data_IF_687965325478
#
_entry.id   IF_687965325478
#
_cell.length_a   1.000
_cell.length_b   1.000
_cell.length_c   1.000
_cell.angle_alpha   90.00
_cell.angle_beta   90.00
_cell.angle_gamma   90.00
#
_symmetry.space_group_name_H-M   'P 1'
#
loop_
_entity.id
_entity.type
_entity.pdbx_description
1 polymer ?
#
# COMPACT_ATOMS: atom_id res chain seq x y z
N UNK A 1 9.84 22.44 21.42
CA UNK A 1 8.19 22.97 21.01
C UNK A 1 7.69 21.41 20.49
N UNK A 2 7.38 21.09 21.57
CA UNK A 2 7.18 19.46 21.32
C UNK A 2 5.74 18.97 20.79
N UNK A 3 5.89 18.60 20.03
CA UNK A 3 4.40 17.79 18.49
C UNK A 3 4.98 16.54 19.06
N UNK A 4 5.09 15.36 19.76
CA UNK A 4 4.89 14.23 19.41
C UNK A 4 3.94 13.54 20.45
N UNK A 5 2.59 13.71 20.58
CA UNK A 5 1.75 12.87 21.02
C UNK A 5 0.58 12.54 20.13
N UNK A 6 0.55 11.51 20.04
CA UNK A 6 -0.76 10.56 19.51
C UNK A 6 -0.97 10.32 18.29
N UNK A 7 0.12 9.60 17.58
CA UNK A 7 -0.52 9.25 16.35
C UNK A 7 -0.67 7.62 16.23
N UNK A 8 -1.52 7.21 16.15
CA UNK A 8 -2.46 5.56 16.35
C UNK A 8 -1.58 5.80 14.53
N UNK A 9 -0.20 4.34 14.71
CA UNK A 9 0.38 3.80 13.96
C UNK A 9 -0.15 2.69 13.36
N UNK A 10 -0.98 2.28 11.98
CA UNK A 10 -1.79 1.68 11.81
C UNK A 10 -0.69 1.19 10.27
N UNK A 11 -0.14 -0.10 10.35
CA UNK A 11 0.97 -0.65 9.51
C UNK A 11 0.18 -1.40 9.06
N UNK A 12 -0.09 -1.59 7.42
CA UNK A 12 -0.54 -2.51 6.60
C UNK A 12 1.12 -3.05 6.09
N UNK A 13 1.84 -3.66 6.18
CA UNK A 13 2.90 -3.87 5.78
C UNK A 13 2.87 -5.22 4.45
N UNK A 14 2.94 -5.03 3.22
CA UNK A 14 3.03 -6.25 2.24
C UNK A 14 5.01 -5.67 1.53
N UNK A 15 5.54 -6.31 2.20
CA UNK A 15 7.13 -6.90 1.18
C UNK A 15 6.28 -8.09 0.48
N UNK A 16 6.38 -7.84 -0.79
CA UNK A 16 6.28 -8.57 -1.84
C UNK A 16 7.54 -8.89 -2.43
N UNK A 17 8.40 -10.02 -1.84
CA UNK A 17 9.59 -10.45 -2.79
C UNK A 17 9.24 -12.02 -2.66
N UNK A 18 8.84 -12.20 -4.20
CA UNK A 18 8.85 -13.55 -4.71
C UNK A 18 9.90 -13.95 -4.98
N UNK A 19 10.75 -14.87 -3.40
CA UNK A 19 12.39 -16.04 -3.95
C UNK A 19 12.08 -16.27 -5.63
N UNK A 20 12.98 -15.93 -6.48
CA UNK A 20 12.65 -16.50 -7.19
C UNK A 20 12.18 -16.81 -8.80
N UNK A 21 11.48 -15.84 -8.70
CA UNK A 21 10.98 -15.90 -10.21
C UNK A 21 10.57 -14.77 -10.66
N UNK A 22 11.18 -13.98 -12.38
CA UNK A 22 11.37 -13.32 -12.76
C UNK A 22 9.71 -12.36 -13.01
N UNK A 23 10.27 -10.99 -12.26
CA UNK A 23 9.03 -10.10 -12.00
C UNK A 23 8.26 -9.87 -13.67
N UNK A 24 7.41 -10.84 -13.83
CA UNK A 24 6.25 -10.69 -14.89
C UNK A 24 5.96 -9.44 -15.29
N UNK A 25 6.23 -8.46 -16.58
CA UNK A 25 5.74 -7.06 -16.50
C UNK A 25 4.10 -7.61 -16.77
N UNK A 26 3.22 -7.41 -16.25
CA UNK A 26 1.99 -6.72 -16.55
C UNK A 26 2.42 -5.02 -16.51
N UNK A 27 2.85 -4.42 -16.83
CA UNK A 27 3.60 -3.08 -17.34
C UNK A 27 4.49 -3.16 -18.44
N UNK A 28 3.43 -2.82 -19.29
CA UNK A 28 4.06 -2.04 -20.41
C UNK A 28 5.58 -1.76 -20.68
N UNK A 29 7.02 -2.14 -21.07
CA UNK A 29 8.29 -2.27 -21.07
C UNK A 29 8.82 -0.79 -20.38
N UNK A 30 7.96 -0.92 -19.32
CA UNK A 30 9.09 0.79 -18.73
C UNK A 30 9.40 0.22 -16.93
N UNK A 31 10.63 -0.65 -16.61
CA UNK A 31 11.02 -1.31 -15.35
C UNK A 31 11.34 -0.32 -14.60
N UNK A 32 11.08 1.18 -14.75
CA UNK A 32 11.06 2.80 -14.30
C UNK A 32 9.95 2.59 -13.24
N UNK A 33 10.71 3.66 -12.00
CA UNK A 33 10.11 3.96 -10.71
C UNK A 33 8.55 4.31 -10.69
N UNK A 34 8.03 4.39 -12.23
CA UNK A 34 6.57 5.27 -12.41
C UNK A 34 5.56 3.74 -13.26
N UNK A 35 6.17 2.47 -13.04
CA UNK A 35 5.73 1.44 -13.49
C UNK A 35 4.09 1.02 -12.88
N UNK A 36 4.45 2.26 -11.53
CA UNK A 36 3.13 1.79 -10.91
C UNK A 36 2.00 2.80 -10.97
N UNK A 37 2.65 4.07 -11.59
CA UNK A 37 1.52 4.99 -11.85
C UNK A 37 -0.09 4.96 -12.35
N UNK A 38 0.38 3.48 -12.88
CA UNK A 38 -1.38 3.26 -13.37
C UNK A 38 -2.12 2.84 -13.00
N UNK A 39 -2.12 2.69 -11.64
CA UNK A 39 -3.22 2.14 -10.16
C UNK A 39 -3.67 3.18 -9.56
N UNK A 40 -2.92 4.97 -9.64
CA UNK A 40 -3.47 5.75 -9.25
C UNK A 40 -4.74 6.28 -9.43
N UNK A 41 -5.51 6.19 -10.55
CA UNK A 41 -6.96 6.70 -11.07
C UNK A 41 -8.08 5.34 -9.98
N UNK A 42 -7.32 4.33 -10.51
CA UNK A 42 -8.48 3.47 -9.50
C UNK A 42 -8.31 3.68 -7.94
N UNK A 43 -7.12 4.01 -7.38
CA UNK A 43 -6.73 4.27 -5.53
C UNK A 43 -7.88 5.45 -5.21
N UNK A 44 -7.95 6.34 -6.51
CA UNK A 44 -8.62 8.26 -5.96
C UNK A 44 -10.20 7.85 -6.52
N UNK A 45 -10.74 6.75 -7.26
CA UNK A 45 -12.14 6.32 -7.22
C UNK A 45 -12.49 5.68 -6.56
N UNK A 46 -11.27 4.52 -5.06
CA UNK A 46 -12.04 3.97 -4.37
C UNK A 46 -12.05 4.75 -2.54
N UNK A 47 -10.89 5.55 -2.56
CA UNK A 47 -10.75 6.34 -1.02
C UNK A 47 -11.62 7.40 -1.26
N UNK A 48 -12.87 7.87 -0.26
CA UNK A 48 -13.36 8.95 -0.44
C UNK A 48 -12.19 9.89 0.42
N UNK A 49 -11.66 9.65 1.40
CA UNK A 49 -10.78 10.56 1.98
C UNK A 49 -9.73 11.16 1.35
N UNK A 50 -8.84 12.25 2.16
CA UNK A 50 -7.60 12.65 1.35
C UNK A 50 -6.55 11.55 1.59
N UNK A 51 -5.65 12.05 0.44
CA UNK A 51 -4.90 11.11 0.33
C UNK A 51 -3.28 11.71 0.36
N UNK A 52 -2.06 11.15 0.61
CA UNK A 52 -0.63 11.79 0.56
C UNK A 52 -0.20 10.11 -0.09
N UNK A 53 0.52 11.02 -1.40
CA UNK A 53 1.54 9.88 -1.68
C UNK A 53 2.73 10.72 -2.19
N UNK A 54 3.64 9.71 -1.48
CA UNK A 54 5.21 9.56 -2.48
C UNK A 54 5.94 8.86 -3.43
N UNK A 55 6.29 10.04 -4.19
CA UNK A 55 6.74 9.35 -5.41
C UNK A 55 8.27 9.26 -5.36
N UNK A 56 9.05 8.30 -5.52
CA UNK A 56 10.40 7.93 -5.88
C UNK A 56 10.33 8.42 -7.51
N UNK A 57 11.40 9.05 -7.96
CA UNK A 57 11.25 9.24 -9.37
C UNK A 57 13.06 9.42 -10.00
N UNK A 58 13.64 9.13 -11.27
CA UNK A 58 15.26 9.66 -11.35
C UNK A 58 14.59 11.06 -11.89
N UNK A 59 15.88 11.62 -12.30
CA UNK A 59 15.86 13.03 -12.64
C UNK A 59 15.66 13.06 -13.91
N UNK A 60 15.97 11.74 -14.93
CA UNK A 60 15.16 12.00 -16.25
C UNK A 60 13.59 11.37 -16.57
N UNK A 61 13.19 10.89 -15.36
CA UNK A 61 11.78 10.61 -15.36
C UNK A 61 10.74 11.75 -15.05
N UNK A 62 11.21 13.11 -14.35
CA UNK A 62 10.54 14.20 -13.93
C UNK A 62 9.67 14.74 -15.27
N UNK A 63 10.12 14.74 -16.07
CA UNK A 63 8.91 15.53 -17.21
C UNK A 63 8.13 14.59 -17.89
N UNK A 64 8.51 12.81 -17.31
CA UNK A 64 7.45 12.00 -17.58
C UNK A 64 6.31 12.37 -16.30
N UNK A 65 6.74 12.31 -15.18
CA UNK A 65 6.20 12.18 -13.72
C UNK A 65 5.10 13.84 -14.23
N UNK A 66 5.66 14.63 -14.68
CA UNK A 66 4.98 16.08 -14.54
C UNK A 66 3.97 15.96 -15.31
N UNK A 67 3.86 15.25 -16.56
CA UNK A 67 2.59 14.70 -17.43
C UNK A 67 1.33 13.88 -16.75
N UNK A 68 1.97 12.85 -16.46
CA UNK A 68 1.26 11.58 -15.36
C UNK A 68 0.75 13.00 -14.52
N UNK A 69 0.72 13.74 -14.05
CA UNK A 69 0.27 14.04 -12.55
C UNK A 69 -0.87 15.46 -13.22
N UNK A 70 -0.18 16.17 -14.13
CA UNK A 70 -1.17 17.02 -15.14
C UNK A 70 -2.08 16.18 -15.50
N UNK A 71 -1.99 15.02 -15.91
CA UNK A 71 -3.40 14.47 -16.55
C UNK A 71 -4.73 13.77 -15.65
N UNK A 72 -4.17 14.25 -14.09
CA UNK A 72 -4.90 12.70 -13.02
C UNK A 72 -5.88 13.95 -12.77
N UNK A 73 -7.47 13.83 -12.38
CA UNK A 73 -7.73 15.00 -11.83
C UNK A 73 -8.18 14.85 -10.11
N UNK A 74 -6.87 15.43 -9.31
CA UNK A 74 -6.73 15.29 -8.11
C UNK A 74 -6.97 16.38 -7.06
N UNK A 75 -7.91 17.14 -7.65
CA UNK A 75 -8.54 18.58 -7.17
C UNK A 75 -8.82 18.42 -5.77
N UNK A 76 -7.80 19.15 -5.01
CA UNK A 76 -7.85 18.82 -3.18
C UNK A 76 -8.33 18.00 -2.24
N UNK A 77 -7.84 16.64 -3.32
CA UNK A 77 -8.01 15.41 -2.53
C UNK A 77 -6.71 14.45 -1.98
N UNK A 78 -5.47 14.67 -2.99
CA UNK A 78 -3.97 14.30 -2.94
C UNK A 78 -3.00 15.47 -2.98
N UNK A 79 -2.21 14.66 -1.85
CA UNK A 79 -0.50 15.74 -1.95
C UNK A 79 0.42 14.98 -2.47
N UNK A 80 1.13 15.45 -3.12
CA UNK A 80 2.45 14.55 -3.90
C UNK A 80 3.36 15.13 -2.81
N UNK A 81 4.35 13.97 -2.23
CA UNK A 81 5.90 14.05 -2.25
C UNK A 81 6.55 13.55 -3.24
N UNK A 82 7.49 14.72 -3.71
CA UNK A 82 8.12 13.98 -5.00
C UNK A 82 9.73 13.79 -4.54
N UNK A 83 10.37 12.92 -4.34
CA UNK A 83 11.57 12.18 -4.25
C UNK A 83 12.47 12.03 -5.28
N UNK A 84 13.05 13.12 -5.84
CA UNK A 84 14.02 13.29 -6.91
C UNK A 84 15.13 12.29 -6.73
N UNK A 85 15.88 11.31 -7.28
CA UNK A 85 17.08 10.72 -7.17
C UNK A 85 18.16 11.09 -8.36
N UNK A 86 19.12 11.61 -8.14
CA UNK A 86 20.14 12.06 -8.78
C UNK A 86 20.69 10.95 -9.40
N UNK A 87 21.02 11.45 -10.73
CA UNK A 87 21.56 10.51 -11.80
C UNK A 87 22.84 9.67 -11.06
N UNK A 88 23.21 8.22 -10.99
CA UNK A 88 23.92 7.58 -10.29
C UNK A 88 25.62 7.76 -10.97
N UNK A 89 26.20 8.12 -10.37
CA UNK A 89 28.16 7.91 -11.10
C UNK A 89 28.83 7.03 -9.90
N UNK A 90 30.06 7.27 -10.56
CA UNK A 90 31.33 6.43 -9.88
C UNK A 90 31.52 7.47 -8.87
N UNK A 91 31.26 8.93 -8.43
CA UNK A 91 31.06 10.19 -7.67
C UNK A 91 30.02 10.10 -6.02
N UNK A 92 29.21 9.49 -6.52
CA UNK A 92 27.61 9.80 -5.70
C UNK A 92 27.10 8.35 -5.65
N UNK A 93 27.89 7.25 -5.78
CA UNK A 93 26.74 5.48 -5.44
C UNK A 93 26.56 5.72 -4.13
N UNK A 94 25.59 5.11 -4.00
CA UNK A 94 24.78 5.56 -2.45
C UNK A 94 25.18 3.84 -2.18
N UNK A 95 25.95 4.00 -1.27
CA UNK A 95 26.10 3.07 0.05
C UNK A 95 25.50 2.80 1.26
N UNK A 96 25.39 1.90 2.31
CA UNK A 96 25.20 1.27 3.62
C UNK A 96 26.63 1.11 4.44
N UNK A 97 27.04 1.62 5.63
CA UNK A 97 27.75 1.29 6.40
C UNK A 97 27.51 0.03 7.11
N UNK A 98 28.23 -0.90 7.10
CA UNK A 98 28.15 -2.10 7.74
C UNK A 98 27.99 -1.74 9.56
N UNK A 99 27.82 -2.43 10.08
CA UNK A 99 28.06 -2.30 11.48
C UNK A 99 29.25 -2.34 12.33
N UNK A 100 29.72 -4.20 11.91
CA UNK A 100 30.72 -4.87 12.90
C UNK A 100 32.12 -4.73 12.47
N UNK A 101 31.94 -4.05 10.82
CA UNK A 101 33.72 -4.17 10.41
C UNK A 101 33.85 -2.68 9.57
N UNK A 102 33.16 -1.51 9.67
CA UNK A 102 33.29 -0.44 8.68
C UNK A 102 33.16 -0.62 7.04
N UNK A 103 32.78 -2.36 6.43
CA UNK A 103 32.32 -2.29 5.61
C UNK A 103 31.21 -1.04 4.74
N UNK A 104 31.33 -1.24 3.72
CA UNK A 104 30.79 -0.79 2.49
C UNK A 104 29.92 -1.49 1.56
N UNK A 105 28.48 -1.86 2.02
CA UNK A 105 27.62 -2.37 0.79
C UNK A 105 27.56 -1.33 -0.14
N UNK A 106 27.32 -1.55 -1.45
CA UNK A 106 27.38 -0.50 -2.65
C UNK A 106 26.16 -0.64 -3.34
N UNK A 107 25.61 0.47 -3.94
CA UNK A 107 24.48 0.28 -4.49
C UNK A 107 24.65 1.05 -5.76
N UNK A 108 24.95 0.55 -6.74
CA UNK A 108 25.55 1.12 -8.06
C UNK A 108 24.10 1.30 -9.11
N UNK A 109 23.07 0.78 -8.52
CA UNK A 109 21.80 0.87 -9.06
C UNK A 109 20.94 1.75 -8.00
N UNK A 110 21.04 2.09 -7.33
CA UNK A 110 20.79 3.10 -6.43
C UNK A 110 19.72 2.51 -4.91
N UNK A 111 19.26 2.84 -3.78
CA UNK A 111 18.49 2.49 -3.22
C UNK A 111 17.20 3.30 -3.07
N UNK A 112 16.22 2.19 -2.75
CA UNK A 112 15.28 2.56 -2.87
C UNK A 112 14.84 3.14 -1.30
N UNK A 113 14.20 3.94 -0.92
CA UNK A 113 14.39 4.48 0.08
C UNK A 113 12.84 4.43 0.66
N UNK A 114 12.23 3.12 1.23
CA UNK A 114 10.92 3.60 1.53
C UNK A 114 10.61 4.07 2.84
N UNK A 115 11.36 3.93 3.52
CA UNK A 115 11.03 4.27 5.43
C UNK A 115 11.32 5.98 4.70
N UNK A 116 11.97 6.18 4.28
CA UNK A 116 12.38 8.26 4.13
C UNK A 116 10.98 8.54 3.18
N UNK A 117 10.60 7.74 2.39
CA UNK A 117 8.61 8.01 1.48
C UNK A 117 8.03 7.89 2.59
N UNK A 118 7.82 7.01 2.99
CA UNK A 118 6.92 7.10 4.50
C UNK A 118 6.91 8.06 5.12
N UNK A 119 8.10 8.42 5.79
CA UNK A 119 7.69 9.31 6.76
C UNK A 119 7.81 10.51 6.01
N UNK A 120 8.06 10.87 5.12
CA UNK A 120 7.57 11.95 4.33
C UNK A 120 6.24 12.03 3.99
N UNK A 121 5.61 10.94 3.61
CA UNK A 121 4.11 10.75 3.33
C UNK A 121 3.51 11.46 4.58
N UNK A 122 3.68 11.12 5.50
CA UNK A 122 3.32 11.13 7.03
C UNK A 122 3.44 12.41 7.64
N UNK A 123 4.24 13.30 7.19
CA UNK A 123 5.16 14.43 7.30
C UNK A 123 3.91 15.25 6.50
N UNK A 124 3.87 14.93 5.62
CA UNK A 124 2.64 15.97 4.62
C UNK A 124 0.90 15.82 5.21
N UNK A 125 0.88 14.71 5.91
CA UNK A 125 -0.62 14.14 6.28
C UNK A 125 -1.02 15.73 7.04
N UNK A 126 -2.53 16.32 6.91
CA UNK A 126 -3.39 17.46 8.15
C UNK A 126 -4.32 16.50 8.55
N UNK A 127 -3.96 15.13 8.45
CA UNK A 127 -5.45 14.59 9.37
C UNK A 127 -4.47 13.70 10.44
N UNK A 128 -5.52 13.98 12.08
CA UNK A 128 -4.68 13.32 13.14
C UNK A 128 -4.93 12.02 13.02
N UNK A 129 -5.22 11.11 12.03
CA UNK A 129 -4.96 9.73 11.74
C UNK A 129 -4.65 9.27 10.33
N UNK A 130 -3.75 8.38 10.14
CA UNK A 130 -3.75 8.25 8.81
C UNK A 130 -3.78 6.09 8.68
N UNK A 131 -3.90 6.02 7.38
CA UNK A 131 -3.80 4.45 7.27
C UNK A 131 -2.94 4.49 6.16
N UNK A 132 -1.38 3.78 6.46
CA UNK A 132 -0.78 3.11 5.40
C UNK A 132 -0.83 1.78 4.63
N UNK A 133 -0.96 2.41 2.74
CA UNK A 133 -1.29 0.97 2.17
C UNK A 133 -0.32 1.28 0.97
N UNK A 134 0.51 -0.15 0.70
CA UNK A 134 1.07 -0.38 -0.78
C UNK A 134 0.26 0.15 -1.63
N UNK A 135 0.88 0.74 -2.99
CA UNK A 135 -0.15 1.21 -3.96
C UNK A 135 -0.30 0.02 -5.03
N UNK A 136 -0.13 -1.14 -4.96
CA UNK A 136 -0.70 -2.28 -5.15
C UNK A 136 -2.01 -2.64 -4.25
N UNK A 137 -2.44 -2.10 -3.38
CA UNK A 137 -3.41 -2.77 -2.39
C UNK A 137 -5.07 -1.92 -2.19
N UNK A 138 -6.00 -2.59 -3.45
CA UNK A 138 -7.23 -1.53 -3.85
C UNK A 138 -8.20 -1.89 -2.67
N UNK A 139 -8.33 -0.83 -1.73
CA UNK A 139 -9.74 -0.39 -0.78
C UNK A 139 -10.87 -0.92 -1.44
N UNK A 140 -12.01 -0.80 -0.55
CA UNK A 140 -13.15 -0.89 -0.47
C UNK A 140 -13.74 0.15 -1.03
N UNK A 141 -14.99 1.23 -1.82
CA UNK A 141 -15.17 2.47 -1.63
C UNK A 141 -16.20 2.52 -0.58
N UNK A 142 -16.56 1.77 0.35
CA UNK A 142 -17.06 2.34 1.22
C UNK A 142 -15.75 2.10 2.40
N UNK A 143 -14.80 1.90 2.67
CA UNK A 143 -13.87 1.97 3.93
C UNK A 143 -13.52 2.84 4.67
N UNK A 144 -13.31 3.83 4.11
CA UNK A 144 -13.25 5.11 4.66
C UNK A 144 -14.37 5.69 5.51
N UNK A 145 -15.38 5.22 4.63
CA UNK A 145 -17.04 6.07 5.64
C UNK A 145 -16.94 5.33 6.99
N UNK A 146 -16.99 3.45 7.00
CA UNK A 146 -16.68 2.45 7.58
C UNK A 146 -15.59 3.00 9.07
N UNK A 147 -14.99 3.28 8.51
CA UNK A 147 -13.63 4.10 9.87
C UNK A 147 -14.63 4.96 10.36
N UNK A 148 -15.03 5.94 9.46
CA UNK A 148 -15.51 7.53 10.32
C UNK A 148 -16.30 7.08 11.29
N UNK A 149 -17.35 6.03 11.01
CA UNK A 149 -18.23 5.61 11.86
C UNK A 149 -17.72 5.21 13.40
N UNK A 150 -16.50 4.91 13.31
CA UNK A 150 -15.37 5.26 14.99
C UNK A 150 -14.78 6.22 15.41
N UNK A 151 -15.26 7.44 14.72
CA UNK A 151 -14.49 8.75 15.09
C UNK A 151 -14.55 8.81 16.76
N UNK A 152 -15.31 8.33 17.52
CA UNK A 152 -15.15 8.67 18.81
C UNK A 152 -14.08 7.89 19.65
N UNK A 153 -14.22 6.35 19.04
CA UNK A 153 -13.24 5.38 19.48
C UNK A 153 -11.75 5.60 18.72
N UNK A 154 -11.66 6.24 17.65
CA UNK A 154 -10.17 6.12 16.81
C UNK A 154 -9.49 7.07 18.17
N UNK A 155 -9.80 7.69 18.96
CA UNK A 155 -9.21 8.53 19.60
C UNK A 155 -8.34 7.78 21.12
N UNK A 156 -8.78 6.56 21.33
CA UNK A 156 -8.53 5.66 22.32
C UNK A 156 -7.06 4.39 22.00
N UNK A 157 -6.22 4.84 22.77
CA UNK A 157 -4.64 4.29 22.44
C UNK A 157 -5.31 2.64 22.59
N UNK A 158 -6.22 2.00 22.92
CA UNK A 158 -6.52 0.80 23.21
C UNK A 158 -7.26 0.16 22.12
N UNK A 159 -7.33 0.85 21.22
CA UNK A 159 -8.10 0.60 19.63
C UNK A 159 -6.90 -0.04 18.62
N UNK A 160 -7.77 -1.29 18.05
CA UNK A 160 -6.77 -1.61 17.01
C UNK A 160 -8.22 -1.81 15.82
N UNK A 161 -7.46 -1.47 14.85
CA UNK A 161 -8.38 -2.08 13.63
C UNK A 161 -7.85 -3.23 12.88
N UNK A 162 -8.62 -4.45 12.53
CA UNK A 162 -8.22 -5.74 11.57
C UNK A 162 -8.89 -5.36 10.01
N UNK A 163 -8.03 -5.18 9.08
CA UNK A 163 -8.56 -5.13 8.05
C UNK A 163 -8.11 -6.21 7.07
N UNK A 164 -9.31 -7.35 6.97
CA UNK A 164 -8.30 -8.35 6.48
C UNK A 164 -8.02 -7.86 4.44
N UNK A 165 -7.09 -8.66 3.99
CA UNK A 165 -6.59 -8.58 2.93
C UNK A 165 -6.80 -10.09 1.81
N UNK A 166 -7.33 -9.52 0.85
CA UNK A 166 -7.61 -10.99 0.05
C UNK A 166 -6.67 -10.52 -1.45
N UNK A 167 -6.69 -11.53 -2.34
CA UNK A 167 -5.31 -11.96 -3.09
C UNK A 167 -6.49 -12.76 -4.26
N UNK A 168 -6.13 -12.35 -5.76
CA UNK A 168 -6.32 -13.42 -6.32
C UNK A 168 -6.04 -14.61 -6.60
N UNK A 169 -6.69 -15.90 -6.87
CA UNK A 169 -6.03 -16.77 -7.03
C UNK A 169 -5.30 -17.22 -8.18
N UNK A 170 -4.04 -17.94 -8.27
CA UNK A 170 -2.96 -17.69 -8.94
C UNK A 170 -3.20 -18.15 -10.50
N UNK A 171 -4.64 -19.45 -10.97
CA UNK A 171 -5.06 -20.16 -11.69
C UNK A 171 -5.89 -19.06 -12.70
N UNK A 172 -6.07 -17.87 -11.98
CA UNK A 172 -6.89 -16.75 -12.36
C UNK A 172 -5.80 -15.62 -13.17
N UNK A 173 -5.13 -15.28 -12.47
CA UNK A 173 -4.14 -14.47 -12.91
C UNK A 173 -2.62 -14.92 -13.61
N UNK A 174 -2.57 -16.07 -13.98
CA UNK A 174 -2.14 -16.92 -14.92
C UNK A 174 -1.78 -16.34 -16.34
N UNK A 175 -3.16 -16.22 -16.60
CA UNK A 175 -3.00 -15.13 -18.35
C UNK A 175 -2.37 -14.48 -18.06
N UNK A 176 -2.54 -13.08 -17.32
CA UNK A 176 -1.66 -11.98 -17.37
C UNK A 176 -0.66 -12.50 -17.20
N UNK A 177 0.34 -12.90 -16.44
CA UNK A 177 1.29 -13.29 -15.85
C UNK A 177 2.41 -14.12 -17.21
N UNK A 178 1.60 -14.98 -17.86
CA UNK A 178 2.12 -15.99 -19.06
C UNK A 178 2.01 -15.08 -20.43
N UNK A 179 1.20 -14.57 -20.80
CA UNK A 179 0.55 -14.52 -21.92
C UNK A 179 0.44 -12.98 -21.59
N UNK A 180 0.67 -11.90 -21.09
CA UNK A 180 0.44 -10.57 -21.30
C UNK A 180 -0.93 -10.51 -21.65
N UNK A 181 -2.02 -10.71 -21.77
CA UNK A 181 -3.33 -11.23 -21.81
C UNK A 181 -4.23 -10.17 -20.14
N UNK A 182 -3.07 -9.24 -19.80
CA UNK A 182 -3.51 -8.07 -18.34
C UNK A 182 -4.72 -7.50 -18.55
N UNK A 183 -5.78 -7.98 -19.37
CA UNK A 183 -7.01 -7.04 -19.54
C UNK A 183 -7.83 -6.32 -17.80
N UNK A 184 -7.44 -5.00 -18.01
CA UNK A 184 -7.61 -4.70 -17.04
C UNK A 184 -8.20 -5.04 -15.82
N UNK A 185 -7.43 -5.99 -14.80
CA UNK A 185 -7.83 -7.64 -14.01
C UNK A 185 -8.02 -5.97 -13.11
N UNK A 186 -7.56 -5.01 -12.61
CA UNK A 186 -7.53 -3.76 -11.74
C UNK A 186 -9.13 -3.22 -11.87
N UNK A 187 -9.73 -3.18 -12.72
CA UNK A 187 -11.31 -3.37 -13.16
C UNK A 187 -12.31 -4.44 -12.43
N UNK A 188 -11.73 -5.60 -12.40
CA UNK A 188 -12.57 -6.85 -11.70
C UNK A 188 -12.03 -6.91 -10.26
N UNK A 189 -11.18 -6.16 -9.68
CA UNK A 189 -11.11 -5.95 -8.39
C UNK A 189 -12.25 -5.49 -7.46
N UNK A 190 -12.92 -6.62 -6.94
CA UNK A 190 -14.21 -6.21 -5.65
C UNK A 190 -14.02 -4.90 -4.99
N UNK A 191 -15.23 -4.06 -5.46
CA UNK A 191 -15.16 -2.57 -4.88
C UNK A 191 -16.27 -2.64 -3.37
N UNK A 192 -16.55 -3.57 -3.17
CA UNK A 192 -17.89 -4.26 -2.15
C UNK A 192 -17.27 -5.66 -1.61
N UNK A 193 -18.00 -5.43 -0.10
CA UNK A 193 -18.22 -6.98 0.24
C UNK A 193 -18.60 -7.68 -0.14
N UNK A 194 -19.79 -7.31 -1.04
CA UNK A 194 -20.59 -8.22 -1.68
C UNK A 194 -20.09 -8.72 -2.97
N UNK A 195 -19.01 -8.55 -3.82
CA UNK A 195 -18.45 -8.73 -4.69
C UNK A 195 -17.47 -9.42 -4.37
N UNK A 196 -16.93 -9.13 -3.44
CA UNK A 196 -15.58 -9.97 -2.84
C UNK A 196 -16.15 -11.97 -2.14
N UNK A 197 -17.34 -11.55 -1.74
CA UNK A 197 -17.85 -12.73 -1.45
C UNK A 197 -18.57 -13.43 -2.85
N UNK A 198 -18.69 -13.09 -3.63
CA UNK A 198 -19.38 -13.39 -5.09
C UNK A 198 -17.71 -13.72 -5.23
N UNK A 199 -16.44 -13.16 -5.45
CA UNK A 199 -15.22 -13.68 -5.80
C UNK A 199 -14.72 -14.85 -5.11
N UNK A 200 -15.19 -15.16 -3.98
CA UNK A 200 -14.81 -16.12 -2.98
C UNK A 200 -15.46 -17.18 -3.14
N UNK A 201 -16.99 -16.87 -3.60
CA UNK A 201 -18.08 -18.49 -4.01
C UNK A 201 -17.32 -18.78 -5.33
N UNK A 202 -17.17 -17.91 -6.20
CA UNK A 202 -16.65 -18.56 -7.49
C UNK A 202 -15.60 -18.67 -8.32
N UNK A 203 -14.55 -18.72 -6.68
CA UNK A 203 -13.50 -19.13 -6.49
C UNK A 203 -12.27 -18.88 -7.44
N UNK A 204 -12.15 -17.46 -7.44
CA UNK A 204 -11.16 -16.60 -8.09
C UNK A 204 -10.35 -15.67 -7.10
N UNK A 205 -10.77 -15.46 -5.96
CA UNK A 205 -10.68 -14.56 -4.36
C UNK A 205 -10.25 -15.48 -3.86
N UNK A 206 -9.02 -15.31 -2.65
CA UNK A 206 -8.97 -15.83 -1.84
C UNK A 206 -8.28 -15.21 -0.83
N UNK A 207 -8.28 -15.82 0.38
CA UNK A 207 -7.41 -14.94 1.84
C UNK A 207 -5.92 -15.02 1.80
N UNK A 208 -5.14 -14.20 1.67
CA UNK A 208 -3.83 -13.96 1.90
C UNK A 208 -3.17 -14.85 3.18
N UNK A 209 -3.44 -15.88 3.35
CA UNK A 209 -3.10 -17.01 4.32
C UNK A 209 -1.57 -16.80 4.74
N UNK A 210 -0.94 -16.00 5.08
CA UNK A 210 0.83 -16.35 5.07
C UNK A 210 0.72 -16.34 7.05
N UNK A 211 1.84 -16.40 7.60
CA UNK A 211 2.48 -16.70 8.87
C UNK A 211 1.87 -15.08 9.41
N UNK A 212 2.04 -14.32 9.15
CA UNK A 212 1.39 -13.19 9.76
C UNK A 212 0.75 -12.20 9.96
N UNK A 213 -0.42 -12.77 8.81
CA UNK A 213 -1.96 -12.21 8.08
C UNK A 213 -2.93 -13.43 8.82
N UNK A 214 -3.29 -14.28 9.64
CA UNK A 214 -3.92 -15.21 10.53
C UNK A 214 -4.43 -14.42 11.37
N UNK A 215 -4.27 -12.91 11.85
CA UNK A 215 -5.07 -12.57 12.74
C UNK A 215 -6.24 -12.08 13.01
N UNK A 216 -7.13 -12.09 11.66
CA UNK A 216 -8.39 -12.31 11.60
C UNK A 216 -9.19 -13.67 11.18
N UNK A 217 -10.12 -14.08 11.92
CA UNK A 217 -10.90 -15.01 11.99
C UNK A 217 -11.92 -14.86 10.30
N UNK A 218 -11.39 -14.95 9.64
CA UNK A 218 -12.22 -14.39 8.47
C UNK A 218 -13.21 -15.15 8.17
N UNK A 219 -13.57 -16.21 8.53
CA UNK A 219 -15.16 -16.64 8.46
C UNK A 219 -16.03 -16.30 8.86
N UNK A 220 -15.42 -15.52 10.64
CA UNK A 220 -16.49 -14.84 11.23
C UNK A 220 -16.27 -13.49 10.62
N UNK A 221 -15.39 -12.86 9.93
CA UNK A 221 -15.61 -11.57 9.13
C UNK A 221 -16.47 -11.83 7.81
N UNK A 222 -16.39 -12.70 7.21
CA UNK A 222 -17.53 -13.13 5.88
C UNK A 222 -18.84 -13.16 6.56
N UNK A 223 -19.14 -13.11 7.77
CA UNK A 223 -20.74 -13.60 8.30
C UNK A 223 -21.33 -12.07 8.92
N UNK A 224 -20.45 -11.26 9.57
CA UNK A 224 -20.76 -10.30 9.42
C UNK A 224 -21.03 -9.04 8.62
N UNK A 225 -22.61 -8.39 8.86
CA UNK A 225 -23.07 -7.74 8.35
C UNK A 225 -23.10 -6.31 8.32
N UNK A 226 -22.11 -5.74 9.89
CA UNK A 226 -21.91 -4.72 10.11
C UNK A 226 -20.64 -4.67 10.33
N UNK A 227 -19.76 -3.62 10.61
CA UNK A 227 -18.53 -3.54 11.36
C UNK A 227 -18.98 -3.92 12.83
N UNK A 228 -18.71 -4.72 13.68
CA UNK A 228 -18.99 -4.77 15.04
C UNK A 228 -17.65 -4.99 16.07
N UNK A 229 -17.59 -3.57 16.93
CA UNK A 229 -16.60 -3.95 17.87
C UNK A 229 -16.35 -5.45 18.84
N UNK A 230 -15.20 -5.97 18.72
CA UNK A 230 -14.96 -6.98 19.63
C UNK A 230 -14.11 -6.92 20.42
N UNK A 231 -14.50 -7.00 22.19
CA UNK A 231 -13.29 -6.93 23.20
C UNK A 231 -12.37 -7.35 22.59
N UNK A 232 -11.11 -6.81 22.86
CA UNK A 232 -9.82 -7.98 22.63
C UNK A 232 -9.86 -8.87 23.83
N UNK A 233 -9.66 -10.22 23.58
CA UNK A 233 -9.79 -11.18 24.81
C UNK A 233 -8.10 -10.94 25.22
N UNK A 234 -7.23 -10.35 24.53
CA UNK A 234 -5.85 -10.07 25.43
C UNK A 234 -5.67 -8.57 25.61
N UNK A 235 -5.89 -8.93 26.43
CA UNK A 235 -5.49 -8.11 28.17
C UNK A 235 -4.34 -8.84 28.23
N UNK A 236 -3.19 -7.72 28.27
CA UNK A 236 -1.68 -7.92 29.10
C UNK A 236 -0.32 -8.47 28.24
N UNK A 237 -0.38 -8.71 26.68
CA UNK A 237 0.78 -9.52 25.87
C UNK A 237 1.04 -8.29 24.78
N UNK A 238 0.53 -7.46 24.72
CA UNK A 238 1.22 -6.67 22.95
C UNK A 238 2.57 -5.85 24.29
N UNK A 239 3.52 -5.98 24.31
CA UNK A 239 4.27 -5.01 24.84
C UNK A 239 4.61 -4.25 23.41
N UNK A 240 5.07 -2.66 23.75
CA UNK A 240 5.71 -1.52 23.13
C UNK A 240 6.04 -2.13 21.39
#
# INVERSE_FOLDING_TARGET
MNILNDKAVFNVLTQYKTKGKPTSSCSNREGGPLNRFNRLPFVLNRWEGPISFSVFVSEDEIGRLAKALLSLDVRNKAIFTIYVRKNIGSSNTPYYSLPDDGGKKVYPRGMYPINLLRDLSIESISTSHYLVIDIDVFVSTTLYRNIREYDQQLHSDNLILLLPLFDYNETFVEPCVLHNKCLRIWETIPRTKKQLLNGIREGFVSTVMKQYHDIVDVDRWMRYKKPTPIPSPFYSHMEP
#
